data_IF_827149431300
#
_entry.id   IF_827149431300
#
_cell.length_a   1.000
_cell.length_b   1.000
_cell.length_c   1.000
_cell.angle_alpha   90.00
_cell.angle_beta   90.00
_cell.angle_gamma   90.00
#
_symmetry.space_group_name_H-M   'P 1'
#
loop_
_entity.id
_entity.type
_entity.pdbx_description
1 polymer ?
#
# COMPACT_ATOMS: atom_id res chain seq x y z
N UNK A 1 14.73 -3.08 1.18
CA UNK A 1 13.39 -2.58 1.58
C UNK A 1 12.35 -3.85 1.71
N UNK A 2 11.53 -4.25 2.30
CA UNK A 2 10.45 -5.04 2.46
C UNK A 2 9.24 -4.19 1.99
N UNK A 3 8.09 -5.17 1.74
CA UNK A 3 6.77 -4.73 0.42
C UNK A 3 6.46 -3.17 1.30
N UNK A 4 6.24 -3.13 2.65
CA UNK A 4 5.95 -2.36 3.19
C UNK A 4 6.71 -0.32 2.79
N UNK A 5 7.70 -1.02 3.06
CA UNK A 5 8.47 0.43 2.73
C UNK A 5 8.32 0.94 1.52
N UNK A 6 8.96 -0.43 0.32
CA UNK A 6 8.79 -0.01 -0.73
C UNK A 6 7.67 0.38 -1.68
N UNK A 7 6.32 0.03 -1.17
CA UNK A 7 4.95 0.36 -1.63
C UNK A 7 4.57 2.16 -0.65
N UNK A 8 5.37 2.35 0.41
CA UNK A 8 4.91 3.35 0.55
C UNK A 8 5.63 4.70 -0.29
N UNK A 9 6.79 4.12 -0.66
CA UNK A 9 8.10 5.49 -1.23
C UNK A 9 7.20 5.04 -2.73
N UNK A 10 6.26 4.14 -3.28
CA UNK A 10 5.31 4.65 -4.49
C UNK A 10 3.88 4.86 -3.93
N UNK A 11 3.52 4.92 -3.51
CA UNK A 11 2.89 5.91 -3.01
C UNK A 11 2.66 7.16 -2.90
N UNK A 12 4.17 7.64 -2.21
CA UNK A 12 4.50 8.78 -1.66
C UNK A 12 4.98 10.12 -2.80
N UNK A 13 5.68 8.88 -3.79
CA UNK A 13 5.79 9.24 -5.47
C UNK A 13 4.83 9.71 -6.19
N UNK A 14 3.88 8.81 -6.14
CA UNK A 14 2.35 9.69 -7.03
C UNK A 14 1.51 10.61 -6.05
N UNK A 15 1.86 10.56 -5.30
CA UNK A 15 1.48 12.11 -3.83
C UNK A 15 2.42 13.44 -4.46
N UNK A 16 3.32 12.93 -5.52
CA UNK A 16 4.31 13.85 -5.46
C UNK A 16 5.92 14.24 -4.55
N UNK A 17 6.08 13.62 -3.40
CA UNK A 17 6.92 13.08 -2.49
C UNK A 17 7.86 11.83 -2.89
N UNK A 18 8.95 12.53 -2.93
CA UNK A 18 10.18 11.44 -3.20
C UNK A 18 10.93 10.91 -1.86
N UNK A 19 10.36 9.57 -1.45
CA UNK A 19 11.43 9.18 -0.45
C UNK A 19 12.38 8.41 -0.31
N UNK A 20 13.84 8.67 0.22
CA UNK A 20 14.97 8.22 0.29
C UNK A 20 15.08 7.38 0.77
N UNK A 21 15.71 6.46 0.61
CA UNK A 21 16.76 5.47 1.90
C UNK A 21 16.94 5.90 2.78
N UNK A 22 17.88 7.11 2.76
CA UNK A 22 17.75 7.97 4.58
C UNK A 22 16.76 8.01 5.49
N UNK A 23 15.33 8.24 5.14
CA UNK A 23 14.25 8.24 5.91
C UNK A 23 14.09 6.84 6.57
N UNK A 24 13.80 6.21 5.32
CA UNK A 24 14.16 4.62 5.92
C UNK A 24 14.72 4.23 7.07
N UNK A 25 16.26 4.57 6.56
CA UNK A 25 17.40 4.03 7.48
C UNK A 25 17.52 4.47 9.18
N UNK A 26 16.21 5.72 9.92
CA UNK A 26 16.02 5.73 10.86
C UNK A 26 15.21 4.64 11.69
N UNK A 27 14.74 3.71 10.79
CA UNK A 27 14.08 2.76 11.37
C UNK A 27 14.62 1.75 11.72
N UNK A 28 14.67 1.42 13.39
CA UNK A 28 15.07 0.00 13.41
C UNK A 28 14.56 -1.08 12.96
N UNK A 29 15.44 -1.46 12.13
CA UNK A 29 14.92 -2.93 11.37
C UNK A 29 14.11 -2.69 10.09
N UNK A 30 13.84 -1.94 9.24
CA UNK A 30 13.29 -1.74 8.93
C UNK A 30 13.44 -2.76 7.62
N UNK A 31 14.87 -3.31 7.34
CA UNK A 31 15.45 -4.41 6.39
C UNK A 31 15.26 -5.76 6.39
N UNK A 32 14.60 -5.74 8.14
CA UNK A 32 14.80 -7.26 8.48
C UNK A 32 12.51 -7.42 8.79
N UNK A 33 12.25 -6.85 9.05
CA UNK A 33 10.51 -6.56 9.43
C UNK A 33 9.68 -5.62 8.45
N UNK A 34 8.65 -5.69 8.10
CA UNK A 34 7.86 -4.60 7.52
C UNK A 34 7.00 -2.88 8.98
N UNK A 35 7.14 -2.35 8.11
CA UNK A 35 6.81 -1.24 8.52
C UNK A 35 5.77 -1.25 9.57
N UNK A 36 5.99 -1.03 10.98
CA UNK A 36 4.15 -0.90 11.79
C UNK A 36 3.26 0.60 10.84
N UNK A 37 1.94 0.37 11.53
CA UNK A 37 1.52 1.56 11.17
C UNK A 37 1.67 2.54 11.70
N UNK A 38 1.92 2.44 12.89
CA UNK A 38 2.52 4.20 13.62
C UNK A 38 3.76 4.37 13.25
N UNK A 39 4.39 3.49 12.60
CA UNK A 39 6.08 4.36 11.33
C UNK A 39 5.46 5.21 10.12
N UNK A 40 4.45 4.38 9.81
CA UNK A 40 4.01 4.32 8.53
C UNK A 40 3.24 6.39 8.51
N UNK A 41 2.38 6.20 9.60
CA UNK A 41 1.57 7.55 9.92
C UNK A 41 2.85 8.28 10.30
N UNK A 42 3.90 8.19 10.95
CA UNK A 42 4.93 9.29 11.28
C UNK A 42 5.75 9.89 10.31
N UNK A 43 5.95 8.92 9.38
CA UNK A 43 6.55 9.45 7.73
C UNK A 43 5.71 9.97 6.97
N UNK A 44 4.48 9.72 7.03
CA UNK A 44 3.14 10.16 6.88
C UNK A 44 2.74 12.00 7.27
N UNK A 45 3.36 11.71 8.00
CA UNK A 45 2.66 12.74 9.25
C UNK A 45 3.98 13.94 8.99
N UNK A 46 5.51 13.05 8.80
CA UNK A 46 6.42 14.14 8.52
C UNK A 46 6.54 14.68 7.06
N UNK A 47 5.64 14.29 5.92
CA UNK A 47 5.54 15.59 4.80
C UNK A 47 4.03 15.30 4.40
N UNK A 48 3.58 15.90 5.47
CA UNK A 48 2.17 16.77 5.87
C UNK A 48 0.99 16.20 4.79
N UNK A 49 1.43 14.69 5.04
CA UNK A 49 0.59 13.71 4.42
C UNK A 49 -0.92 13.33 5.26
N UNK A 50 -1.82 13.10 5.09
CA UNK A 50 -2.80 12.45 5.94
C UNK A 50 -2.98 11.02 6.11
N UNK A 51 -2.92 10.22 7.04
CA UNK A 51 -2.47 8.59 7.01
C UNK A 51 -3.83 7.84 7.73
N UNK A 52 -4.64 7.56 7.16
CA UNK A 52 -5.72 6.47 8.15
C UNK A 52 -5.60 5.42 8.13
N UNK A 53 -5.47 4.05 9.08
CA UNK A 53 -5.50 2.97 9.23
C UNK A 53 -6.95 2.33 9.33
N UNK A 54 -7.48 1.52 8.48
CA UNK A 54 -8.68 1.09 7.99
C UNK A 54 -8.96 -0.93 8.53
N UNK A 55 -9.17 -1.45 9.45
CA UNK A 55 -9.79 -2.80 9.14
C UNK A 55 -10.55 -3.23 8.27
N UNK A 56 -10.31 -3.80 7.48
CA UNK A 56 -11.62 -4.40 6.06
C UNK A 56 -11.01 -5.62 5.90
N UNK A 57 -12.48 -6.42 5.08
CA UNK A 57 -12.15 -7.01 4.37
C UNK A 57 -12.51 -6.91 2.50
N UNK A 58 -12.97 -8.23 1.78
CA UNK A 58 -13.28 -7.95 0.76
C UNK A 58 -13.87 -7.25 0.57
N UNK A 59 -15.63 -7.63 1.00
CA UNK A 59 -16.60 -6.52 0.81
C UNK A 59 -16.59 -5.50 1.16
N UNK A 60 -16.06 -4.68 2.39
CA UNK A 60 -16.22 -4.19 2.57
C UNK A 60 -14.75 -3.11 1.68
N UNK A 61 -13.95 -3.53 1.05
CA UNK A 61 -13.25 -2.75 -0.11
C UNK A 61 -14.19 -2.62 -1.31
N UNK A 62 -15.18 -3.49 -2.02
CA UNK A 62 -15.87 -3.38 -2.74
C UNK A 62 -16.87 -2.11 -2.53
N UNK A 63 -17.48 -1.84 -1.26
CA UNK A 63 -18.28 -0.79 -1.04
C UNK A 63 -17.57 0.80 -1.17
N UNK A 64 -16.16 0.60 -0.63
CA UNK A 64 -15.31 1.63 -0.63
C UNK A 64 -14.69 2.00 -2.08
N UNK A 65 -15.33 3.34 -2.28
CA UNK A 65 -14.87 4.11 -3.30
C UNK A 65 -13.28 4.70 -3.28
N UNK A 66 -12.27 3.28 -3.77
CA UNK A 66 -10.90 4.00 -3.90
C UNK A 66 -10.72 5.29 -4.33
N UNK A 67 -10.76 6.69 -4.48
CA UNK A 67 -10.31 7.38 -5.15
C UNK A 67 -8.73 7.79 -4.60
N UNK A 68 -7.97 7.13 -4.13
CA UNK A 68 -6.85 7.39 -3.77
C UNK A 68 -5.55 5.88 -3.58
N UNK A 69 -4.47 5.62 -3.77
CA UNK A 69 -4.23 4.64 -3.50
C UNK A 69 -4.00 4.19 -2.31
N UNK A 70 -4.04 3.02 -1.93
CA UNK A 70 -4.02 2.41 -0.33
C UNK A 70 -3.14 1.27 -0.12
N UNK A 71 -2.25 1.43 1.16
CA UNK A 71 -1.40 0.21 1.16
C UNK A 71 -2.18 -0.77 1.86
N UNK A 72 -2.63 -2.29 1.31
CA UNK A 72 -3.28 -3.30 2.19
C UNK A 72 -2.04 -4.15 2.80
N UNK A 73 -2.39 -4.57 4.07
CA UNK A 73 -1.53 -5.55 4.68
C UNK A 73 -2.30 -6.55 4.61
N UNK A 74 -1.82 -7.45 4.08
CA UNK A 74 -2.38 -9.02 3.29
C UNK A 74 -2.28 -9.83 5.02
N UNK A 75 -2.58 -10.70 4.88
CA UNK A 75 -2.68 -12.18 6.09
C UNK A 75 -1.71 -12.93 6.09
N UNK A 76 -0.64 -12.81 4.87
CA UNK A 76 0.70 -13.53 4.55
C UNK A 76 2.18 -12.73 5.10
N UNK A 77 1.50 -11.48 5.91
CA UNK A 77 2.45 -10.27 5.72
C UNK A 77 3.05 -9.06 5.14
N UNK A 78 2.33 -9.45 3.79
CA UNK A 78 3.08 -8.27 2.56
C UNK A 78 2.30 -7.41 2.46
N UNK A 79 2.53 -5.97 2.06
CA UNK A 79 2.05 -5.28 1.70
C UNK A 79 2.07 -5.39 0.01
N UNK A 80 0.31 -4.43 -0.01
CA UNK A 80 0.45 -4.22 -1.96
C UNK A 80 -0.60 -3.23 -2.21
N UNK A 81 0.14 -2.52 -3.33
CA UNK A 81 -0.49 -1.42 -3.42
C UNK A 81 -2.11 -1.88 -3.70
N UNK A 82 -2.76 -1.15 -3.42
CA UNK A 82 -4.73 -0.97 -4.37
C UNK A 82 -4.76 0.29 -4.68
N UNK A 83 -5.15 -0.04 -5.95
CA UNK A 83 -5.02 0.94 -6.41
C UNK A 83 -6.64 1.36 -7.19
N UNK A 84 -7.48 0.13 -7.17
CA UNK A 84 -8.83 0.18 -7.75
C UNK A 84 -9.53 -1.40 -7.51
N UNK A 85 -11.02 -1.01 -7.01
CA UNK A 85 -11.92 -2.10 -6.71
C UNK A 85 -13.02 -2.03 -7.61
N UNK A 86 -13.51 -2.99 -8.59
CA UNK A 86 -14.20 -2.91 -9.74
C UNK A 86 -15.06 -4.55 -9.36
N UNK A 87 -16.46 -4.33 -9.90
CA UNK A 87 -17.52 -5.11 -9.83
C UNK A 87 -17.14 -5.91 -11.26
N UNK A 88 -16.74 -7.10 -11.41
CA UNK A 88 -16.69 -7.70 -12.96
C UNK A 88 -17.85 -8.62 -12.89
N UNK A 89 -17.82 -9.33 -14.21
CA UNK A 89 -18.87 -10.32 -14.36
C UNK A 89 -19.23 -11.73 -12.93
N UNK A 90 -20.84 -11.37 -13.08
CA UNK A 90 -21.29 -12.11 -12.46
C UNK A 90 -21.04 -12.05 -10.37
N UNK A 91 -20.95 -10.62 -10.26
CA UNK A 91 -20.43 -10.07 -9.02
C UNK A 91 -19.16 -10.59 -8.50
N UNK A 92 -18.24 -10.79 -9.81
CA UNK A 92 -16.72 -11.20 -9.27
C UNK A 92 -15.72 -10.01 -9.08
N UNK A 93 -15.08 -9.73 -8.02
CA UNK A 93 -14.67 -8.12 -7.70
C UNK A 93 -13.33 -8.41 -8.76
N UNK A 94 -13.09 -7.55 -9.24
CA UNK A 94 -11.85 -7.08 -9.46
C UNK A 94 -10.53 -6.38 -8.97
N UNK A 95 -9.67 -6.82 -8.22
CA UNK A 95 -8.52 -5.88 -7.77
C UNK A 95 -7.42 -5.37 -8.66
N UNK A 96 -7.65 -4.01 -9.15
CA UNK A 96 -6.02 -3.59 -9.54
C UNK A 96 -5.24 -3.11 -8.07
N UNK A 97 -3.68 -3.66 -8.33
CA UNK A 97 -2.98 -3.78 -7.40
C UNK A 97 -1.61 -3.79 -8.16
N UNK A 98 -0.85 -3.30 -7.08
CA UNK A 98 0.68 -3.15 -7.24
C UNK A 98 1.62 -4.18 -6.33
N UNK A 99 2.23 -5.09 -7.06
CA UNK A 99 3.07 -5.88 -5.82
C UNK A 99 4.21 -4.99 -6.05
N UNK A 100 5.10 -4.12 -4.62
CA UNK A 100 5.83 -3.53 -4.64
C UNK A 100 7.43 -4.46 -4.86
N UNK A 101 7.08 -5.86 -4.35
CA UNK A 101 8.46 -6.61 -4.54
C UNK A 101 8.78 -7.43 -5.63
N UNK A 102 7.48 -6.52 -7.08
CA UNK A 102 8.28 -7.17 -8.22
C UNK A 102 9.45 -6.58 -8.94
N UNK A 103 9.87 -7.45 -9.90
CA UNK A 103 11.05 -7.17 -10.12
C UNK A 103 10.66 -5.28 -11.02
N UNK A 104 9.45 -5.81 -11.70
CA UNK A 104 8.92 -4.40 -12.21
C UNK A 104 7.92 -4.16 -11.92
N UNK A 105 7.45 -3.28 -10.56
CA UNK A 105 5.82 -2.68 -10.03
C UNK A 105 5.04 -2.87 -11.07
N UNK A 106 4.12 -3.16 -11.96
CA UNK A 106 3.18 -2.19 -12.04
C UNK A 106 1.77 -2.95 -12.13
N UNK A 107 0.35 -2.10 -12.50
CA UNK A 107 -0.47 -2.67 -12.51
C UNK A 107 -0.71 -4.02 -12.61
N UNK A 108 -1.73 -4.63 -11.77
CA UNK A 108 -1.90 -6.03 -12.01
C UNK A 108 -3.45 -6.36 -11.58
N UNK A 109 -4.18 -6.97 -12.42
CA UNK A 109 -5.61 -7.42 -11.77
C UNK A 109 -5.68 -8.40 -11.56
N UNK A 110 -6.69 -8.71 -10.58
CA UNK A 110 -7.01 -10.06 -10.14
C UNK A 110 -8.13 -10.20 -9.52
N UNK A 111 -8.77 -11.45 -10.30
CA UNK A 111 -10.65 -11.73 -9.84
C UNK A 111 -10.77 -12.54 -8.50
N UNK A 112 -11.27 -12.05 -7.93
CA UNK A 112 -12.08 -13.00 -6.74
C UNK A 112 -13.31 -13.46 -6.61
#
# INVERSE_FOLDING_TARGET
MLSGALGLQIIFRRLGVELGEQQFSKIKGVDERELTFREIKNLSSEHLILCRAVKTNITGLSETIVKQPMLAHLNNGRFVIVIKVASGENDVQNITFIDPKASNPKPEIIGL
#
